data_IF_308496526360
#
_entry.id   IF_308496526360
#
_cell.length_a   1.000
_cell.length_b   1.000
_cell.length_c   1.000
_cell.angle_alpha   90.00
_cell.angle_beta   90.00
_cell.angle_gamma   90.00
#
_symmetry.space_group_name_H-M   'P 1'
#
loop_
_entity.id
_entity.type
_entity.pdbx_description
1 polymer ?
#
# COMPACT_ATOMS: atom_id res chain seq x y z
N UNK A 1 2.72 7.13 6.79
CA UNK A 1 4.22 7.76 7.42
C UNK A 1 4.69 6.18 7.12
N UNK A 2 6.13 6.10 7.11
CA UNK A 2 7.04 4.85 7.26
C UNK A 2 8.52 5.24 7.79
N UNK A 3 9.42 3.97 8.00
CA UNK A 3 10.65 3.93 8.39
C UNK A 3 10.85 2.94 7.71
N UNK A 4 12.11 2.57 7.08
CA UNK A 4 12.86 1.32 6.27
C UNK A 4 13.74 0.26 7.45
N UNK A 5 12.76 0.22 8.79
CA UNK A 5 13.22 -0.82 9.69
C UNK A 5 12.79 -2.14 9.33
N UNK A 6 13.74 -2.86 9.63
CA UNK A 6 13.40 -4.31 9.79
C UNK A 6 12.10 -4.82 11.07
N UNK A 7 12.60 -4.28 11.87
CA UNK A 7 11.32 -4.23 13.15
C UNK A 7 11.74 -3.01 14.24
N UNK A 8 10.47 -2.13 14.56
CA UNK A 8 10.53 -1.21 14.95
C UNK A 8 11.07 -1.17 16.01
N UNK A 9 12.07 -0.86 17.01
CA UNK A 9 12.33 -1.04 18.94
C UNK A 9 11.26 -0.44 19.24
N UNK A 10 11.58 -0.77 20.64
CA UNK A 10 9.90 -0.74 21.92
C UNK A 10 10.61 0.93 22.14
N UNK A 11 11.76 1.47 22.54
CA UNK A 11 12.31 2.60 22.99
C UNK A 11 11.88 3.62 21.37
N UNK A 12 11.42 3.62 20.50
CA UNK A 12 11.15 4.05 19.55
C UNK A 12 9.20 4.13 19.54
N UNK A 13 8.86 3.30 20.01
CA UNK A 13 7.18 3.19 19.77
C UNK A 13 6.81 4.33 20.70
N UNK A 14 7.33 5.22 21.85
CA UNK A 14 6.48 6.30 22.29
C UNK A 14 6.07 7.37 21.10
N UNK A 15 7.53 7.54 20.46
CA UNK A 15 7.85 8.76 19.52
C UNK A 15 6.73 8.28 18.26
N UNK A 16 6.68 6.80 17.51
CA UNK A 16 5.60 6.74 16.69
C UNK A 16 3.90 7.35 17.29
N UNK A 17 3.59 6.81 18.24
CA UNK A 17 2.42 7.09 19.00
C UNK A 17 2.17 8.58 18.94
N UNK A 18 2.84 9.16 19.46
CA UNK A 18 2.94 10.95 19.58
C UNK A 18 2.60 10.97 17.83
N UNK A 19 3.37 11.20 16.84
CA UNK A 19 3.41 11.21 15.54
C UNK A 19 1.97 10.57 15.14
N UNK A 20 0.95 9.45 15.24
CA UNK A 20 -0.34 9.15 14.75
C UNK A 20 -0.88 9.90 15.48
N UNK A 21 -0.93 10.05 16.85
CA UNK A 21 -2.10 10.86 17.15
C UNK A 21 -1.46 12.36 16.66
N UNK A 22 -1.00 13.18 16.41
CA UNK A 22 -0.42 14.42 15.62
C UNK A 22 -1.49 14.39 14.25
N UNK A 23 -1.13 13.52 13.83
CA UNK A 23 -1.95 13.67 12.37
C UNK A 23 -3.21 13.12 12.36
N UNK A 24 -3.71 11.97 13.45
CA UNK A 24 -5.10 12.00 13.41
C UNK A 24 -5.70 13.21 14.19
N UNK A 25 -5.05 14.50 15.02
CA UNK A 25 -5.66 15.36 15.48
C UNK A 25 -5.95 16.85 14.05
N UNK A 26 -5.12 16.22 13.11
CA UNK A 26 -5.43 17.06 11.59
C UNK A 26 -6.65 16.63 10.64
N UNK A 27 -7.07 15.66 11.38
CA UNK A 27 -8.42 15.05 10.13
C UNK A 27 -8.21 14.20 9.74
N UNK A 28 -6.88 13.24 9.77
CA UNK A 28 -6.38 12.64 8.75
C UNK A 28 -6.56 10.82 8.94
N UNK A 29 -6.77 10.46 7.97
CA UNK A 29 -6.71 8.61 7.97
C UNK A 29 -5.33 8.62 8.10
N UNK A 30 -4.37 7.47 9.05
CA UNK A 30 -3.07 7.33 8.83
C UNK A 30 -2.62 6.06 8.95
N UNK A 31 -1.80 5.97 7.55
CA UNK A 31 -1.26 4.32 7.46
C UNK A 31 0.20 4.37 7.75
N UNK A 32 0.88 3.59 8.55
CA UNK A 32 2.28 3.30 8.81
C UNK A 32 2.87 2.25 8.05
N UNK A 33 3.94 2.18 7.69
CA UNK A 33 5.43 1.39 7.64
C UNK A 33 6.40 1.41 8.03
N UNK A 34 6.55 0.06 9.05
CA UNK A 34 7.51 -0.07 9.93
C UNK A 34 8.17 -1.19 10.21
N UNK A 35 8.44 -1.98 8.81
CA UNK A 35 8.84 -3.62 9.19
C UNK A 35 7.92 -4.57 9.83
N UNK A 36 8.50 -5.26 10.11
CA UNK A 36 7.37 -6.88 10.93
C UNK A 36 7.23 -6.17 12.37
N UNK A 37 5.94 -6.20 12.81
CA UNK A 37 5.36 -5.91 14.45
C UNK A 37 4.81 -7.28 15.03
N UNK A 38 5.53 -7.13 16.27
CA UNK A 38 5.04 -8.25 17.46
C UNK A 38 3.87 -8.18 17.56
N UNK A 39 2.77 -8.61 18.65
CA UNK A 39 1.54 -8.54 18.94
C UNK A 39 0.93 -7.36 19.23
N UNK A 40 2.20 -7.08 20.33
CA UNK A 40 2.41 -6.22 21.63
C UNK A 40 2.22 -4.70 20.72
N UNK A 41 2.98 -4.25 19.62
CA UNK A 41 3.77 -3.30 19.29
C UNK A 41 2.26 -3.25 18.10
N UNK A 42 1.44 -4.06 17.66
CA UNK A 42 0.68 -3.98 16.88
C UNK A 42 -0.80 -3.50 18.02
N UNK A 43 -1.10 -3.90 18.98
CA UNK A 43 -1.95 -3.47 19.97
C UNK A 43 -1.79 -1.55 20.17
N UNK A 44 -0.37 -1.50 20.54
CA UNK A 44 0.01 -0.22 20.71
C UNK A 44 0.11 0.86 19.79
N UNK A 45 -0.16 0.36 18.69
CA UNK A 45 -0.63 0.92 17.37
C UNK A 45 -1.36 1.08 17.47
N UNK A 46 -2.63 0.47 17.65
CA UNK A 46 -4.11 0.04 17.47
C UNK A 46 -4.62 1.60 18.72
N UNK A 47 -4.13 1.15 19.48
CA UNK A 47 -4.90 1.75 20.92
C UNK A 47 -4.39 3.60 20.36
N UNK A 48 -3.54 3.65 19.43
CA UNK A 48 -2.52 5.03 19.05
C UNK A 48 -3.96 6.02 18.11
N UNK A 49 -4.94 4.83 17.91
CA UNK A 49 -5.64 5.03 16.41
C UNK A 49 -5.25 5.13 14.90
N UNK A 50 -4.07 4.28 15.17
CA UNK A 50 -3.23 4.07 13.66
C UNK A 50 -4.45 3.33 12.87
N UNK A 51 -5.01 3.66 11.23
CA UNK A 51 -6.22 3.28 10.84
C UNK A 51 -5.37 2.13 9.84
N UNK A 52 -4.43 1.85 8.92
CA UNK A 52 -3.86 1.12 8.24
C UNK A 52 -2.60 1.12 8.63
N UNK A 53 -2.18 -0.33 8.52
CA UNK A 53 -1.00 -0.78 8.23
C UNK A 53 -0.30 -1.67 7.02
N UNK A 54 0.83 -1.04 6.34
CA UNK A 54 1.26 -1.06 5.08
C UNK A 54 2.06 -2.61 5.32
N UNK A 55 1.78 -3.68 4.78
CA UNK A 55 3.38 -4.62 4.94
C UNK A 55 3.02 -5.60 3.58
N UNK A 56 3.55 -5.09 3.02
CA UNK A 56 3.48 -6.26 1.41
C UNK A 56 3.93 -7.34 1.08
N UNK A 57 3.69 -8.77 1.08
CA UNK A 57 3.75 -9.55 0.29
C UNK A 57 5.09 -9.66 -0.30
N UNK A 58 5.09 -8.52 -1.02
CA UNK A 58 6.13 -8.18 -2.08
C UNK A 58 5.58 -8.98 -3.76
N UNK A 59 5.68 -10.61 -3.17
CA UNK A 59 5.36 -11.67 -4.51
C UNK A 59 5.33 -12.73 -3.65
N UNK A 60 5.23 -14.18 -4.42
CA UNK A 60 4.66 -15.37 -4.34
C UNK A 60 5.92 -15.46 -3.24
N UNK A 61 5.33 -16.88 -2.33
CA UNK A 61 6.04 -17.54 -1.58
C UNK A 61 7.01 -17.95 -2.02
N UNK A 62 6.94 -18.78 -3.50
CA UNK A 62 8.03 -19.48 -4.41
C UNK A 62 9.09 -18.61 -4.54
N UNK A 63 8.87 -17.28 -5.09
CA UNK A 63 9.80 -16.40 -5.63
C UNK A 63 10.30 -15.39 -4.80
N UNK A 64 9.50 -15.38 -3.16
CA UNK A 64 10.34 -14.46 -2.25
C UNK A 64 11.74 -14.94 -2.00
N UNK A 65 12.25 -15.81 -2.07
CA UNK A 65 13.57 -16.04 -1.87
C UNK A 65 14.44 -15.80 -2.54
N UNK A 66 14.21 -15.71 -3.79
CA UNK A 66 15.29 -14.72 -4.89
C UNK A 66 14.94 -13.71 -4.88
N UNK A 67 14.67 -12.67 -3.79
CA UNK A 67 14.38 -10.67 -3.78
C UNK A 67 14.98 -10.66 -2.22
N UNK A 68 14.15 -11.23 -1.91
CA UNK A 68 14.45 -11.01 -0.33
C UNK A 68 15.00 -12.17 0.65
N UNK A 69 16.20 -11.98 1.37
CA UNK A 69 17.31 -13.11 1.92
C UNK A 69 17.22 -12.52 4.06
N UNK A 70 17.09 -11.16 3.69
CA UNK A 70 16.64 -10.82 5.13
C UNK A 70 15.77 -11.26 6.07
N UNK A 71 14.66 -11.53 5.92
CA UNK A 71 13.70 -12.29 6.58
C UNK A 71 12.54 -13.33 5.92
N UNK A 72 11.78 -14.27 6.43
CA UNK A 72 11.02 -15.17 5.27
C UNK A 72 9.68 -14.35 5.30
N UNK A 73 9.23 -15.13 4.24
CA UNK A 73 7.59 -15.02 3.73
C UNK A 73 7.02 -15.02 4.78
N UNK A 74 7.09 -16.06 5.60
CA UNK A 74 6.18 -16.58 6.97
C UNK A 74 6.24 -15.15 8.27
N UNK A 75 7.37 -14.54 8.10
CA UNK A 75 7.61 -12.98 9.11
C UNK A 75 6.29 -12.20 8.25
N UNK A 76 5.92 -12.19 7.39
CA UNK A 76 5.25 -11.00 6.86
C UNK A 76 3.79 -11.45 7.30
N UNK A 77 3.39 -12.68 6.65
CA UNK A 77 2.23 -13.35 6.99
C UNK A 77 1.73 -13.31 8.24
N UNK A 78 3.08 -14.07 9.54
CA UNK A 78 2.67 -13.27 11.08
C UNK A 78 3.07 -11.95 11.64
N UNK A 79 2.97 -10.72 10.55
CA UNK A 79 2.78 -9.50 11.12
C UNK A 79 1.27 -8.78 10.62
N UNK A 80 0.97 -9.38 9.24
CA UNK A 80 -0.55 -9.31 8.68
C UNK A 80 -1.35 -9.87 9.58
N UNK A 81 -1.17 -10.80 10.41
CA UNK A 81 -1.74 -11.72 11.60
C UNK A 81 -2.00 -10.69 12.72
N UNK A 82 -0.55 -10.55 13.64
CA UNK A 82 -0.64 -9.62 14.38
C UNK A 82 -1.49 -7.91 14.36
N UNK A 83 -1.36 -7.79 12.85
CA UNK A 83 -1.83 -6.72 12.81
C UNK A 83 -3.76 -6.57 12.76
N UNK A 84 -3.64 -7.13 12.07
CA UNK A 84 -5.66 -7.94 12.29
C UNK A 84 -5.83 -8.74 13.56
N UNK A 85 -5.05 -8.88 13.98
CA UNK A 85 -5.67 -9.45 15.68
C UNK A 85 -5.84 -8.07 16.63
N UNK A 86 -5.37 -6.88 16.01
CA UNK A 86 -5.01 -5.53 16.94
C UNK A 86 -6.36 -4.77 16.41
N UNK A 87 -6.88 -4.86 15.01
CA UNK A 87 -8.36 -4.76 14.39
C UNK A 87 -7.53 -3.53 13.85
N UNK A 88 -6.64 -3.11 12.82
CA UNK A 88 -5.79 -2.52 11.96
C UNK A 88 -6.37 -3.33 10.59
N UNK A 89 -6.46 -1.97 9.93
CA UNK A 89 -6.74 -2.36 8.79
C UNK A 89 -5.73 -3.13 7.72
N UNK A 90 -5.48 -3.61 6.90
CA UNK A 90 -4.27 -4.31 6.20
C UNK A 90 -4.36 -3.28 5.03
N UNK A 91 -2.91 -2.81 4.40
CA UNK A 91 -2.61 -2.47 3.42
C UNK A 91 -1.56 -3.76 2.82
N UNK A 92 -1.59 -4.48 1.74
CA UNK A 92 -0.45 -5.48 1.61
C UNK A 92 -1.34 -6.05 0.21
N UNK A 93 -0.05 -6.24 -0.85
CA UNK A 93 -0.08 -5.95 -1.75
C UNK A 93 1.55 -6.66 -2.31
N UNK A 94 2.20 -6.37 -3.44
CA UNK A 94 2.66 -7.06 -4.36
C UNK A 94 3.53 -6.00 -5.45
N UNK A 95 5.06 -5.81 -5.75
CA UNK A 95 5.66 -5.71 -6.82
C UNK A 95 6.02 -6.75 -7.93
N UNK A 96 5.23 -6.03 -8.76
CA UNK A 96 5.53 -6.78 -10.20
C UNK A 96 6.70 -6.37 -11.60
N UNK A 97 7.15 -7.00 -12.03
CA UNK A 97 8.36 -6.56 -12.69
C UNK A 97 9.77 -6.71 -12.04
N UNK A 98 9.64 -7.71 -11.11
CA UNK A 98 11.10 -8.30 -10.26
C UNK A 98 11.76 -9.41 -10.97
N UNK A 99 11.24 -10.16 -12.41
CA UNK A 99 11.72 -10.99 -12.81
C UNK A 99 10.76 -12.39 -12.50
N UNK A 100 10.01 -12.01 -11.73
CA UNK A 100 8.70 -13.35 -11.22
C UNK A 100 7.89 -13.63 -12.77
N UNK A 101 7.60 -14.84 -12.60
CA UNK A 101 6.49 -15.37 -13.73
C UNK A 101 5.04 -14.82 -13.53
N UNK A 102 4.36 -15.44 -14.64
CA UNK A 102 2.92 -15.25 -14.30
C UNK A 102 2.07 -16.27 -12.98
N UNK A 103 2.47 -17.31 -12.85
CA UNK A 103 2.20 -18.03 -11.40
C UNK A 103 2.70 -17.59 -10.67
N UNK A 104 3.76 -16.77 -10.73
CA UNK A 104 4.02 -16.55 -9.27
C UNK A 104 3.05 -15.32 -8.84
N UNK A 105 2.91 -14.38 -9.62
CA UNK A 105 1.65 -13.10 -9.43
C UNK A 105 0.29 -13.61 -9.18
N UNK A 106 -0.20 -14.74 -9.81
CA UNK A 106 -1.34 -15.80 -9.85
C UNK A 106 -1.45 -15.90 -8.13
N UNK A 107 0.06 -16.23 -7.52
CA UNK A 107 0.06 -16.62 -6.17
C UNK A 107 0.07 -16.39 -4.89
N UNK A 108 0.79 -14.67 -4.98
CA UNK A 108 0.65 -13.98 -4.47
C UNK A 108 -1.44 -13.32 -4.41
N UNK A 109 -1.82 -12.67 -5.77
CA UNK A 109 -3.20 -12.90 -5.43
C UNK A 109 -4.21 -14.08 -4.64
N UNK A 110 -3.53 -14.76 -5.08
CA UNK A 110 -4.49 -16.31 -4.38
C UNK A 110 -4.31 -15.88 -2.74
N UNK A 111 -2.56 -15.63 -1.83
CA UNK A 111 -2.39 -16.05 -1.07
C UNK A 111 -3.60 -14.50 -0.36
N UNK A 112 -2.98 -13.73 -0.94
CA UNK A 112 -3.80 -12.03 -0.38
C UNK A 112 -5.47 -12.45 -0.14
N UNK A 113 -5.84 -13.18 -1.35
CA UNK A 113 -7.55 -13.14 -1.54
C UNK A 113 -7.86 -14.36 -0.24
N UNK A 114 -6.80 -15.01 0.67
CA UNK A 114 -7.14 -16.42 1.25
C UNK A 114 -7.14 -15.86 2.67
N UNK A 115 -6.35 -15.05 2.55
CA UNK A 115 -6.25 -14.45 4.07
C UNK A 115 -7.33 -14.46 4.83
N UNK A 116 -7.86 -14.36 6.21
CA UNK A 116 -9.14 -14.66 6.70
C UNK A 116 -10.00 -13.37 6.27
N UNK A 117 -9.18 -12.39 6.08
CA UNK A 117 -10.02 -11.43 4.98
C UNK A 117 -9.22 -11.04 4.50
N UNK A 118 -9.60 -10.90 3.05
CA UNK A 118 -8.76 -9.57 2.02
C UNK A 118 -7.86 -8.55 2.76
N UNK A 119 -7.31 -7.70 2.32
CA UNK A 119 -6.38 -6.88 2.75
C UNK A 119 -7.91 -5.34 2.90
N UNK A 120 -7.42 -4.71 3.02
CA UNK A 120 -8.59 -3.42 2.71
C UNK A 120 -8.15 -2.63 1.55
N UNK A 121 -6.79 -2.75 1.65
CA UNK A 121 -5.96 -2.28 0.07
C UNK A 121 -4.71 -2.95 0.11
N UNK A 122 -5.40 -2.59 -1.50
CA UNK A 122 -3.48 -4.00 -2.06
C UNK A 122 -3.39 -3.03 -3.34
N UNK A 123 -1.80 -2.45 -2.58
CA UNK A 123 -0.77 -1.92 -3.99
C UNK A 123 -0.52 -2.53 -4.87
N UNK A 124 -0.55 -2.53 -6.01
CA UNK A 124 -0.25 -3.35 -7.22
C UNK A 124 1.43 -2.45 -7.90
N UNK A 125 2.46 -2.39 -7.24
CA UNK A 125 3.29 -1.61 -7.68
C UNK A 125 4.60 -1.95 -8.91
N UNK A 126 4.75 -1.19 -9.97
CA UNK A 126 5.46 -1.65 -10.52
C UNK A 126 6.97 -1.24 -10.29
N UNK A 127 7.31 -2.45 -10.52
CA UNK A 127 9.07 -1.99 -9.92
C UNK A 127 9.86 -1.17 -10.80
N UNK A 128 10.43 -0.15 -10.12
CA UNK A 128 11.08 1.27 -10.98
C UNK A 128 12.45 0.43 -10.70
N UNK A 129 13.05 0.14 -11.45
CA UNK A 129 14.76 -0.17 -11.47
C UNK A 129 15.31 1.02 -10.55
N UNK A 130 16.38 0.96 -9.96
CA UNK A 130 17.44 1.92 -9.61
C UNK A 130 18.68 1.24 -9.70
N UNK A 131 19.30 2.24 -10.85
CA UNK A 131 20.83 2.10 -10.87
C UNK A 131 21.55 1.68 -9.60
N UNK A 132 22.50 0.48 -10.18
CA UNK A 132 23.38 0.02 -8.88
C UNK A 132 22.82 -0.93 -7.83
N UNK A 133 21.31 -1.43 -8.26
CA UNK A 133 21.16 -2.02 -7.29
C UNK A 133 20.93 -3.79 -7.94
N UNK A 134 20.89 -5.03 -6.86
CA UNK A 134 21.36 -6.27 -7.79
C UNK A 134 20.04 -6.20 -8.44
N UNK A 135 18.70 -6.23 -8.36
CA UNK A 135 17.73 -6.59 -9.24
C UNK A 135 17.98 -5.91 -10.43
N UNK A 136 18.27 -4.49 -10.94
CA UNK A 136 18.29 -3.32 -12.30
C UNK A 136 19.66 -4.26 -12.87
N UNK A 137 20.33 -4.43 -12.39
CA UNK A 137 21.56 -5.05 -12.87
C UNK A 137 21.38 -6.96 -13.74
N UNK A 138 20.46 -7.56 -13.27
CA UNK A 138 19.61 -8.62 -13.27
C UNK A 138 18.40 -8.26 -14.50
N UNK A 139 18.09 -7.47 -14.65
CA UNK A 139 17.04 -7.32 -15.37
C UNK A 139 17.43 -6.74 -16.90
N UNK A 140 18.50 -6.23 -16.62
CA UNK A 140 19.26 -5.56 -17.93
C UNK A 140 18.26 -4.32 -18.69
N UNK A 141 17.75 -3.82 -17.95
CA UNK A 141 16.72 -2.74 -18.80
C UNK A 141 15.30 -3.43 -19.32
N UNK A 142 15.04 -4.68 -18.60
CA UNK A 142 14.11 -5.45 -19.22
C UNK A 142 12.73 -4.83 -18.62
N UNK A 143 11.46 -4.47 -18.68
CA UNK A 143 10.26 -4.23 -18.43
C UNK A 143 9.27 -4.87 -18.73
N UNK A 144 8.55 -5.16 -17.49
CA UNK A 144 7.46 -5.97 -17.35
C UNK A 144 6.63 -4.77 -18.57
N UNK A 145 5.83 -6.07 -19.94
CA UNK A 145 4.84 -5.25 -20.47
C UNK A 145 3.92 -4.24 -19.15
N UNK A 146 2.93 -3.22 -20.02
CA UNK A 146 1.93 -2.63 -19.33
C UNK A 146 0.86 -3.54 -19.04
N UNK A 147 0.31 -4.31 -20.21
CA UNK A 147 -0.89 -5.03 -20.30
C UNK A 147 -0.91 -6.42 -18.94
N UNK A 148 0.39 -6.76 -18.82
CA UNK A 148 0.93 -7.66 -17.64
C UNK A 148 0.11 -6.88 -16.68
N UNK A 149 0.70 -5.34 -16.24
CA UNK A 149 0.06 -4.96 -15.31
C UNK A 149 -1.44 -4.51 -15.13
N UNK A 150 -1.74 -4.51 -16.08
CA UNK A 150 -3.34 -4.18 -16.48
C UNK A 150 -4.02 -5.40 -16.37
N UNK A 151 -3.47 -6.42 -16.48
CA UNK A 151 -4.08 -8.05 -16.08
C UNK A 151 -3.87 -8.37 -14.79
N UNK A 152 -2.75 -7.85 -13.88
CA UNK A 152 -2.71 -8.49 -12.63
C UNK A 152 -3.60 -7.56 -11.79
N UNK A 153 -3.87 -6.11 -12.42
CA UNK A 153 -5.04 -5.37 -11.60
C UNK A 153 -6.31 -5.77 -11.76
N UNK A 154 -7.04 -6.43 -12.90
CA UNK A 154 -7.95 -7.34 -13.24
C UNK A 154 -8.15 -8.56 -12.30
N UNK A 155 -7.03 -9.01 -12.08
CA UNK A 155 -7.18 -10.38 -11.37
C UNK A 155 -7.31 -10.00 -10.12
N UNK A 156 -6.59 -8.96 -9.83
CA UNK A 156 -6.77 -8.42 -7.98
C UNK A 156 -8.33 -7.91 -7.94
N UNK A 157 -8.68 -6.91 -8.56
CA UNK A 157 -9.76 -6.65 -8.45
C UNK A 157 -11.30 -8.20 -8.72
N UNK A 158 -10.49 -9.25 -8.84
CA UNK A 158 -11.97 -10.27 -8.96
C UNK A 158 -11.56 -11.42 -7.92
N UNK A 159 -10.37 -11.49 -7.87
CA UNK A 159 -10.14 -12.19 -6.26
C UNK A 159 -10.03 -11.15 -5.34
N UNK A 160 -9.86 -9.96 -5.02
CA UNK A 160 -10.45 -8.99 -3.51
C UNK A 160 -11.58 -7.81 -3.93
N UNK A 161 -12.50 -8.38 -4.57
CA UNK A 161 -13.61 -7.51 -4.87
C UNK A 161 -14.09 -6.06 -3.81
N UNK A 162 -14.03 -6.21 -2.56
CA UNK A 162 -13.90 -5.33 -1.61
C UNK A 162 -13.12 -4.60 -1.32
N UNK A 163 -11.96 -5.03 -2.12
CA UNK A 163 -10.69 -4.53 -1.84
C UNK A 163 -10.39 -2.47 -2.41
N UNK A 164 -9.51 -1.78 -1.69
CA UNK A 164 -9.16 -0.87 -2.50
C UNK A 164 -8.13 -1.29 -3.75
N UNK A 165 -8.30 -1.73 -4.68
CA UNK A 165 -7.11 -2.19 -5.63
C UNK A 165 -6.26 -0.67 -5.76
N UNK A 166 -5.14 -0.62 -5.92
CA UNK A 166 -4.45 0.43 -5.86
C UNK A 166 -3.02 0.32 -6.96
N UNK A 167 -3.16 1.29 -8.04
CA UNK A 167 -2.30 1.70 -8.65
C UNK A 167 -0.81 2.51 -7.83
N UNK A 168 0.08 2.15 -7.45
CA UNK A 168 1.09 2.35 -6.79
C UNK A 168 2.19 2.97 -7.66
N UNK A 169 3.58 2.78 -6.95
CA UNK A 169 5.02 3.08 -7.97
C UNK A 169 4.70 2.35 -9.13
N UNK A 170 6.04 3.45 -10.10
CA UNK A 170 5.85 2.91 -11.39
C UNK A 170 4.66 3.69 -12.24
N UNK A 171 3.82 4.57 -12.00
CA UNK A 171 2.86 4.43 -12.81
C UNK A 171 3.36 5.72 -13.50
N UNK A 172 4.00 6.57 -13.20
CA UNK A 172 4.94 8.14 -14.00
C UNK A 172 5.19 7.94 -15.20
N UNK A 173 6.17 6.39 -15.18
CA UNK A 173 6.36 6.07 -16.46
C UNK A 173 5.07 5.46 -17.72
N UNK A 174 3.50 5.50 -17.74
CA UNK A 174 2.83 5.47 -17.96
C UNK A 174 2.14 6.47 -18.53
N UNK A 175 1.36 6.41 -20.07
CA UNK A 175 0.46 7.45 -20.77
C UNK A 175 -0.65 7.08 -19.74
N UNK A 176 -1.24 8.62 -20.38
CA UNK A 176 -2.95 8.76 -19.80
C UNK A 176 -3.49 7.65 -19.84
N UNK A 177 -3.87 7.08 -21.44
CA UNK A 177 -4.40 5.81 -22.08
C UNK A 177 -3.66 4.56 -21.25
N UNK A 178 -2.73 4.36 -20.76
CA UNK A 178 -2.29 3.20 -19.85
C UNK A 178 -2.70 3.03 -18.95
N UNK A 179 -3.03 4.42 -18.10
CA UNK A 179 -3.45 4.85 -16.60
C UNK A 179 -5.05 4.79 -16.85
N UNK A 180 -5.60 5.19 -17.50
CA UNK A 180 -7.08 5.14 -18.30
C UNK A 180 -7.25 3.33 -18.27
N UNK A 181 -6.97 2.53 -18.60
CA UNK A 181 -6.92 1.39 -18.57
C UNK A 181 -6.69 0.68 -17.39
N UNK A 182 -5.86 1.03 -16.60
CA UNK A 182 -5.54 0.25 -15.34
C UNK A 182 -6.83 0.36 -14.30
N UNK A 183 -7.34 1.71 -14.47
CA UNK A 183 -8.67 2.21 -13.73
C UNK A 183 -10.02 1.56 -14.27
N UNK A 184 -10.44 0.94 -15.66
CA UNK A 184 -11.16 0.73 -16.34
C UNK A 184 -10.86 -0.98 -16.30
N UNK A 185 -9.59 -1.61 -15.75
CA UNK A 185 -9.18 -2.87 -15.41
C UNK A 185 -10.06 -3.21 -13.64
N UNK A 186 -10.17 -1.88 -13.10
CA UNK A 186 -10.85 -2.32 -11.85
C UNK A 186 -9.85 -1.51 -10.46
N UNK A 187 -8.80 -0.89 -11.12
CA UNK A 187 -8.12 -0.01 -10.42
C UNK A 187 -8.99 0.82 -9.53
N UNK A 188 -9.09 1.41 -8.33
CA UNK A 188 -9.89 2.37 -7.70
C UNK A 188 -9.49 3.50 -6.86
N UNK A 189 -7.90 3.11 -6.91
CA UNK A 189 -7.03 4.28 -5.49
C UNK A 189 -5.96 4.17 -6.31
N UNK A 190 -5.12 5.09 -5.84
CA UNK A 190 -4.05 5.93 -6.42
C UNK A 190 -2.90 6.71 -5.28
N UNK A 191 -1.59 6.59 -5.65
CA UNK A 191 -1.15 7.45 -5.14
C UNK A 191 -1.34 8.67 -4.88
N UNK A 192 -1.99 10.03 -4.21
CA UNK A 192 -1.99 11.25 -4.61
C UNK A 192 -0.79 12.31 -4.05
N UNK A 193 0.05 12.54 -4.95
CA UNK A 193 0.69 13.57 -4.02
C UNK A 193 1.54 13.87 -4.92
N UNK A 194 2.93 14.57 -5.04
CA UNK A 194 3.98 14.88 -5.88
C UNK A 194 5.26 14.14 -5.78
N UNK A 195 5.30 13.20 -4.57
CA UNK A 195 6.14 12.54 -4.18
C UNK A 195 5.72 11.08 -3.57
N UNK A 196 6.06 10.28 -3.45
CA UNK A 196 6.61 8.36 -3.08
C UNK A 196 6.82 8.80 -1.61
N UNK A 197 7.54 7.66 -0.86
CA UNK A 197 8.40 7.96 0.18
C UNK A 197 10.34 7.92 -0.40
N UNK A 198 10.36 7.15 -1.92
CA UNK A 198 11.36 7.23 -2.30
C UNK A 198 11.69 7.67 -3.74
N UNK A 199 10.65 7.85 -4.28
CA UNK A 199 10.74 8.22 -5.55
C UNK A 199 9.63 9.36 -5.75
N UNK A 200 9.95 10.00 -7.11
CA UNK A 200 8.57 10.55 -7.79
C UNK A 200 7.51 10.40 -7.63
N UNK A 201 6.23 11.08 -7.70
CA UNK A 201 5.01 10.45 -8.33
C UNK A 201 4.78 11.62 -9.39
N UNK A 202 3.29 11.66 -10.12
CA UNK A 202 2.60 12.02 -11.13
C UNK A 202 2.48 13.19 -10.18
N UNK A 203 2.66 14.88 -10.54
CA UNK A 203 1.79 16.16 -10.02
C UNK A 203 0.63 15.84 -9.85
N UNK A 204 -0.11 16.44 -8.60
CA UNK A 204 -1.31 16.93 -8.45
C UNK A 204 -2.37 17.63 -9.25
N UNK A 205 -1.71 18.43 -10.05
CA UNK A 205 -2.47 18.71 -11.21
C UNK A 205 -2.28 18.29 -12.68
N UNK A 206 -1.83 16.79 -12.85
CA UNK A 206 -2.04 16.20 -13.97
C UNK A 206 -3.15 14.69 -13.41
N UNK A 207 -2.62 14.58 -12.16
CA UNK A 207 -3.61 13.70 -11.22
C UNK A 207 -5.07 14.23 -11.45
N UNK A 208 -5.69 15.08 -10.75
CA UNK A 208 -6.56 16.12 -10.71
C UNK A 208 -7.64 16.00 -12.79
N UNK A 209 -6.67 16.64 -13.44
CA UNK A 209 -6.66 16.56 -14.85
C UNK A 209 -7.28 15.17 -15.32
N UNK A 210 -6.80 13.98 -15.71
CA UNK A 210 -6.74 13.12 -15.79
C UNK A 210 -7.70 11.97 -15.04
N UNK A 211 -8.09 12.24 -13.86
CA UNK A 211 -9.46 12.39 -13.27
C UNK A 211 -10.31 12.87 -13.74
N UNK A 212 -10.37 14.04 -14.43
CA UNK A 212 -11.86 14.57 -14.49
C UNK A 212 -12.15 14.53 -16.11
N UNK A 213 -11.22 14.33 -16.73
CA UNK A 213 -10.89 13.91 -18.29
C UNK A 213 -11.35 12.27 -18.00
N UNK A 214 -11.60 11.44 -17.31
CA UNK A 214 -11.71 10.10 -17.09
C UNK A 214 -13.07 10.09 -16.51
N UNK A 215 -13.81 11.28 -16.19
CA UNK A 215 -15.29 11.71 -15.52
C UNK A 215 -15.35 10.49 -14.58
N UNK A 216 -14.01 10.77 -14.10
CA UNK A 216 -14.37 9.76 -12.53
C UNK A 216 -14.63 11.34 -11.05
N UNK A 217 -14.90 10.23 -10.30
CA UNK A 217 -14.74 11.31 -8.65
C UNK A 217 -14.03 10.98 -8.10
N UNK A 218 -13.20 11.44 -7.03
CA UNK A 218 -12.77 11.10 -5.70
C UNK A 218 -13.57 10.85 -4.54
N UNK A 219 -13.53 9.89 -4.22
CA UNK A 219 -14.40 9.42 -2.93
C UNK A 219 -13.87 10.39 -1.88
N UNK A 220 -14.95 11.19 -1.44
CA UNK A 220 -14.82 11.80 -0.11
C UNK A 220 -14.77 10.83 0.85
N UNK A 221 -13.67 11.23 1.98
CA UNK A 221 -13.35 10.30 3.15
C UNK A 221 -14.76 11.15 3.96
N UNK A 222 -15.62 9.54 4.64
CA UNK A 222 -16.28 9.83 5.81
C UNK A 222 -15.43 10.09 6.92
N UNK A 223 -15.89 11.11 7.70
CA UNK A 223 -15.30 11.06 8.86
C UNK A 223 -15.80 9.96 9.58
N UNK A 224 -14.73 8.86 9.68
CA UNK A 224 -14.73 7.91 11.05
C UNK A 224 -15.29 8.29 12.40
N UNK A 225 -16.56 8.24 13.07
CA UNK A 225 -16.65 8.49 14.38
C UNK A 225 -15.65 7.94 15.51
N UNK A 226 -14.61 8.53 15.75
CA UNK A 226 -13.61 8.67 17.13
C UNK A 226 -14.98 8.73 17.70
N UNK A 227 -15.00 7.76 18.85
CA UNK A 227 -15.45 7.45 20.48
C UNK A 227 -15.40 8.71 20.89
N UNK A 228 -15.45 10.09 21.06
CA UNK A 228 -15.08 10.88 21.78
C UNK A 228 -15.54 10.80 23.28
N UNK A 229 -14.16 10.57 23.54
CA UNK A 229 -14.11 10.52 25.32
C UNK A 229 -13.65 12.10 25.17
N UNK A 230 -14.69 12.90 25.71
CA UNK A 230 -14.82 14.50 26.08
C UNK A 230 -13.34 15.17 26.34
N UNK A 231 -13.59 16.28 24.64
CA UNK A 231 -12.40 17.05 24.58
C UNK A 231 -12.92 18.32 23.90
N UNK A 232 -13.53 19.30 23.46
CA UNK A 232 -13.26 20.45 23.21
C UNK A 232 -13.71 20.41 21.65
N UNK A 233 -14.79 21.33 20.99
CA UNK A 233 -15.07 21.74 19.45
C UNK A 233 -13.91 22.44 18.98
N UNK A 234 -14.13 22.08 17.46
CA UNK A 234 -13.23 23.07 16.57
C UNK A 234 -13.29 22.18 15.14
N UNK A 235 -14.58 22.90 14.61
CA UNK A 235 -14.57 22.48 13.24
C UNK A 235 -13.60 22.78 12.04
N UNK A 236 -12.83 21.87 11.39
CA UNK A 236 -12.10 22.15 10.38
C UNK A 236 -12.72 21.30 9.23
N UNK A 237 -13.23 21.71 7.81
CA UNK A 237 -13.04 20.53 6.77
C UNK A 237 -12.50 19.56 6.40
N UNK A 238 -12.69 18.21 6.28
CA UNK A 238 -12.60 17.38 5.53
C UNK A 238 -11.84 17.43 4.44
N UNK A 239 -10.46 16.79 3.58
CA UNK A 239 -9.85 16.58 2.42
C UNK A 239 -9.07 15.31 2.87
N UNK A 240 -9.94 13.77 2.30
CA UNK A 240 -9.20 12.80 2.06
C UNK A 240 -7.78 13.00 1.11
N UNK A 241 -6.94 12.38 1.08
CA UNK A 241 -5.84 12.21 0.76
C UNK A 241 -5.39 10.92 1.02
N UNK A 242 -5.00 10.26 0.65
CA UNK A 242 -4.18 8.71 1.15
C UNK A 242 -3.11 8.14 -0.62
#
# INVERSE_FOLDING_TARGET
MGAAWKHPNDRDMPYVVELIKEVKALGLETCMTLGMLSGNQAQVLAEAGLDYYNHNLDTSREYYNHIVSTRSYDDRLTTLDHVRQAGISICSGGIIGMGESRDDRINLLTELANLPKPPESVPINMLVPIEGTPIADQLQGTRLPVLEWIRTIAVTRLACPTSYVRIAAGREGLTDAEQAMLFMAGANSFFYGNRLLTTDNATTNHDDQLIADLGLTVEKAEPRQIPVTNAMNGRIGSLAVV
#
